data_IF_912042033845
#
_entry.id   IF_912042033845
#
_cell.length_a   1.000
_cell.length_b   1.000
_cell.length_c   1.000
_cell.angle_alpha   90.00
_cell.angle_beta   90.00
_cell.angle_gamma   90.00
#
_symmetry.space_group_name_H-M   'P 1'
#
loop_
_entity.id
_entity.type
_entity.pdbx_description
1 polymer ?
#
# COMPACT_ATOMS: atom_id res chain seq x y z
N UNK A 1 27.75 49.94 -3.09
CA UNK A 1 27.95 48.40 -2.50
C UNK A 1 26.56 47.43 -3.11
N UNK A 2 27.46 47.26 -4.23
CA UNK A 2 26.47 46.14 -5.30
C UNK A 2 27.91 45.26 -6.04
N UNK A 3 28.73 44.72 -5.24
CA UNK A 3 29.48 44.48 -5.69
C UNK A 3 29.98 42.69 -5.09
N UNK A 4 29.46 42.20 -3.27
CA UNK A 4 29.84 41.41 -2.89
C UNK A 4 28.40 39.92 -3.32
N UNK A 5 27.48 40.69 -4.11
CA UNK A 5 26.12 39.77 -4.39
C UNK A 5 26.47 39.38 -5.78
N UNK A 6 27.20 39.26 -6.15
CA UNK A 6 27.63 38.71 -7.93
C UNK A 6 28.69 37.69 -7.78
N UNK A 7 29.17 37.24 -6.83
CA UNK A 7 30.19 36.43 -6.59
C UNK A 7 29.93 34.92 -6.27
N UNK A 8 28.58 35.15 -5.01
CA UNK A 8 28.00 33.69 -4.49
C UNK A 8 27.22 33.20 -5.29
N UNK A 9 26.75 33.76 -6.83
CA UNK A 9 25.86 32.97 -7.47
C UNK A 9 27.14 31.83 -8.39
N UNK A 10 28.46 32.41 -7.97
CA UNK A 10 29.00 30.76 -9.20
C UNK A 10 29.66 29.99 -8.34
N UNK A 11 29.27 29.67 -7.04
CA UNK A 11 29.60 28.43 -6.35
C UNK A 11 28.34 27.52 -6.31
N UNK A 12 28.00 27.70 -6.59
CA UNK A 12 26.55 26.38 -6.58
C UNK A 12 26.45 25.47 -7.87
N UNK A 13 26.82 25.75 -8.95
CA UNK A 13 26.72 25.24 -9.98
C UNK A 13 28.02 23.85 -10.27
N UNK A 14 28.79 23.88 -9.71
CA UNK A 14 29.21 23.07 -9.25
C UNK A 14 29.95 21.79 -8.50
N UNK A 15 28.61 21.42 -7.88
CA UNK A 15 28.18 20.51 -7.56
C UNK A 15 27.33 19.11 -8.29
N UNK A 16 27.24 19.59 -9.52
CA UNK A 16 26.34 18.79 -10.76
C UNK A 16 27.69 17.78 -11.19
N UNK A 17 27.34 16.27 -11.24
CA UNK A 17 28.08 15.22 -12.35
C UNK A 17 28.44 14.29 -11.24
N UNK A 18 28.50 14.61 -10.17
CA UNK A 18 28.79 12.65 -9.95
C UNK A 18 27.60 12.04 -9.27
N UNK A 19 27.30 10.94 -10.26
CA UNK A 19 25.80 10.29 -10.44
C UNK A 19 25.26 9.54 -8.87
N UNK A 20 23.67 10.47 -9.05
CA UNK A 20 23.07 9.31 -8.49
C UNK A 20 21.35 9.66 -8.80
N UNK A 21 21.71 9.08 -10.20
CA UNK A 21 20.72 8.46 -10.61
C UNK A 21 20.31 6.94 -9.57
N UNK A 22 19.94 7.61 -8.37
CA UNK A 22 18.84 6.81 -7.17
C UNK A 22 17.97 6.38 -7.96
N UNK A 23 17.89 5.76 -8.52
CA UNK A 23 16.17 5.43 -8.34
C UNK A 23 15.46 5.35 -7.19
N UNK A 24 14.65 5.97 -7.37
CA UNK A 24 13.88 5.85 -5.90
C UNK A 24 12.92 4.67 -6.33
N UNK A 25 13.84 3.47 -5.64
CA UNK A 25 13.12 2.38 -5.59
C UNK A 25 12.06 2.36 -4.55
N UNK A 26 10.67 2.49 -5.33
CA UNK A 26 9.45 2.32 -4.64
C UNK A 26 9.50 0.93 -3.65
N UNK A 27 9.96 0.95 -2.92
CA UNK A 27 9.95 -0.17 -2.12
C UNK A 27 8.74 -0.63 -1.48
N UNK A 28 7.76 -1.56 -2.49
CA UNK A 28 6.65 -1.58 -1.85
C UNK A 28 6.50 -2.90 -1.40
N UNK A 29 6.40 -2.63 -0.15
CA UNK A 29 6.30 -3.74 0.94
C UNK A 29 5.29 -4.72 0.45
N UNK A 30 6.01 -6.18 0.37
CA UNK A 30 4.76 -7.15 0.28
C UNK A 30 4.90 -7.60 1.56
N UNK A 31 3.79 -8.39 2.15
CA UNK A 31 2.76 -8.83 3.20
C UNK A 31 2.27 -10.01 2.86
N UNK A 32 2.44 -11.16 3.40
CA UNK A 32 1.32 -12.09 3.76
C UNK A 32 0.81 -12.26 4.92
N UNK A 33 -0.22 -12.81 5.25
CA UNK A 33 -1.05 -13.17 6.39
C UNK A 33 -2.70 -13.94 6.15
N UNK A 34 -3.01 -13.92 7.40
CA UNK A 34 -4.50 -14.85 6.98
C UNK A 34 -5.59 -14.17 7.73
N UNK A 35 -6.62 -14.05 7.30
CA UNK A 35 -7.61 -12.84 7.69
C UNK A 35 -9.14 -13.47 7.20
N UNK A 36 -9.92 -12.84 7.52
CA UNK A 36 -11.30 -13.15 7.25
C UNK A 36 -11.99 -11.70 6.36
N UNK A 37 -12.62 -12.51 5.36
CA UNK A 37 -13.03 -11.32 4.36
C UNK A 37 -14.38 -10.73 5.62
N UNK A 38 -14.58 -9.71 5.17
CA UNK A 38 -15.70 -8.33 5.68
C UNK A 38 -16.91 -7.60 4.72
N UNK A 39 -17.71 -7.88 5.11
CA UNK A 39 -18.58 -6.30 4.69
C UNK A 39 -18.67 -5.56 5.23
N UNK A 40 -18.04 -4.03 4.99
CA UNK A 40 -17.96 -3.06 5.65
C UNK A 40 -19.06 -2.00 5.35
N UNK A 41 -19.99 -1.60 6.15
CA UNK A 41 -20.86 -0.83 5.63
C UNK A 41 -20.56 0.95 6.36
N UNK A 42 -19.45 1.56 5.90
CA UNK A 42 -19.26 2.80 6.01
C UNK A 42 -19.18 3.80 4.70
N UNK A 43 -19.76 4.74 4.61
CA UNK A 43 -19.81 5.52 3.09
C UNK A 43 -19.31 4.86 1.84
N UNK A 44 -19.93 4.41 1.47
CA UNK A 44 -19.79 3.65 0.15
C UNK A 44 -19.43 2.02 -0.33
N UNK A 45 -19.88 1.25 0.73
CA UNK A 45 -19.90 -0.06 1.31
C UNK A 45 -18.92 -0.88 0.50
N UNK A 46 -18.18 -1.47 1.21
CA UNK A 46 -17.09 -2.43 0.12
C UNK A 46 -16.66 -3.48 1.19
N UNK A 47 -15.54 -3.83 0.61
CA UNK A 47 -15.36 -5.42 1.04
C UNK A 47 -13.67 -5.09 1.74
N UNK A 48 -13.56 -5.63 3.15
CA UNK A 48 -12.56 -5.62 3.66
C UNK A 48 -11.93 -7.24 3.58
N UNK A 49 -10.50 -6.87 4.35
CA UNK A 49 -9.96 -8.25 5.13
C UNK A 49 -9.33 -7.65 6.64
N UNK A 50 -9.62 -8.81 7.92
CA UNK A 50 -9.38 -8.04 9.18
C UNK A 50 -8.44 -9.41 9.40
N UNK A 51 -7.00 -9.26 9.49
CA UNK A 51 -5.89 -10.25 9.56
C UNK A 51 -6.25 -10.95 11.39
N UNK A 52 -5.88 -12.09 11.73
CA UNK A 52 -6.17 -12.65 12.77
C UNK A 52 -5.42 -11.46 13.81
N UNK A 53 -5.06 -10.56 14.00
CA UNK A 53 -4.14 -9.78 14.92
C UNK A 53 -5.27 -8.09 14.78
N UNK A 54 -5.58 -8.54 13.86
CA UNK A 54 -6.84 -7.65 13.96
C UNK A 54 -6.29 -6.14 13.29
N UNK A 55 -6.04 -6.57 12.46
CA UNK A 55 -5.34 -5.21 11.31
C UNK A 55 -6.12 -4.94 9.93
N UNK A 56 -6.35 -3.89 9.44
CA UNK A 56 -7.39 -4.23 8.47
C UNK A 56 -6.74 -3.48 7.17
N UNK A 57 -7.09 -4.07 6.33
CA UNK A 57 -6.93 -4.35 4.95
C UNK A 57 -7.90 -4.19 3.71
N UNK A 58 -7.95 -2.72 3.19
CA UNK A 58 -8.67 -2.85 1.98
C UNK A 58 -8.34 -3.03 0.59
N UNK A 59 -8.23 -4.31 -0.34
CA UNK A 59 -7.96 -4.47 -1.01
C UNK A 59 -8.65 -3.71 -2.40
N UNK A 60 -7.83 -3.34 -3.32
CA UNK A 60 -8.26 -2.27 -4.67
C UNK A 60 -8.83 -3.64 -5.58
N UNK A 61 -8.56 -4.75 -5.54
CA UNK A 61 -8.62 -5.55 -6.60
C UNK A 61 -9.48 -7.60 -5.95
N UNK A 62 -10.18 -7.17 -5.08
CA UNK A 62 -10.65 -8.48 -5.00
C UNK A 62 -11.71 -9.07 -5.47
N UNK A 63 -11.60 -10.28 -6.30
CA UNK A 63 -12.13 -11.13 -6.85
C UNK A 63 -13.82 -11.67 -6.50
N UNK A 64 -15.02 -11.26 -7.08
CA UNK A 64 -16.47 -11.75 -6.67
C UNK A 64 -16.14 -12.97 -6.09
N UNK A 65 -15.70 -14.01 -6.30
CA UNK A 65 -15.50 -15.45 -5.96
C UNK A 65 -15.17 -15.42 -4.36
N UNK A 66 -14.42 -14.05 -3.62
CA UNK A 66 -14.11 -13.91 -2.32
C UNK A 66 -15.13 -13.27 -1.92
N UNK A 67 -16.19 -12.32 -2.29
CA UNK A 67 -16.99 -11.71 -1.38
C UNK A 67 -17.95 -12.21 -0.66
N UNK A 68 -17.30 -13.11 0.10
CA UNK A 68 -18.75 -13.69 1.19
C UNK A 68 -18.04 -13.17 2.41
N UNK A 69 -18.64 -12.53 3.32
CA UNK A 69 -18.54 -12.40 4.95
C UNK A 69 -18.66 -13.37 5.47
N UNK A 70 -17.06 -13.23 6.25
CA UNK A 70 -16.42 -14.57 7.11
C UNK A 70 -15.39 -15.36 6.75
N UNK A 71 -15.66 -15.48 5.13
CA UNK A 71 -14.22 -16.30 4.30
C UNK A 71 -13.46 -16.15 5.12
N UNK A 72 -12.68 -17.34 5.44
CA UNK A 72 -11.14 -17.61 5.90
C UNK A 72 -10.22 -17.50 4.74
N UNK A 73 -9.46 -16.54 4.48
CA UNK A 73 -8.22 -16.28 3.50
C UNK A 73 -6.76 -16.36 3.92
N UNK A 74 -5.82 -16.89 3.00
CA UNK A 74 -4.68 -16.60 3.00
C UNK A 74 -3.92 -15.78 1.76
N UNK A 75 -3.62 -15.04 2.43
CA UNK A 75 -3.45 -13.69 1.30
C UNK A 75 -2.13 -12.90 1.15
N UNK A 76 -1.45 -12.75 0.07
CA UNK A 76 -0.39 -12.39 -0.32
C UNK A 76 -0.78 -10.85 -1.11
N UNK A 77 -0.07 -9.91 -0.31
CA UNK A 77 -0.18 -8.83 -0.98
C UNK A 77 0.82 -7.67 -0.97
N UNK A 78 0.75 -6.47 -1.56
CA UNK A 78 1.59 -5.53 -1.72
C UNK A 78 0.51 -4.29 -0.88
N UNK A 79 1.22 -3.47 -0.24
CA UNK A 79 0.63 -2.31 0.67
C UNK A 79 0.99 -1.10 -0.41
N UNK A 80 0.12 -0.60 -0.98
CA UNK A 80 -0.11 0.68 -1.24
C UNK A 80 -0.02 1.87 -1.10
N UNK A 81 0.41 3.22 -1.22
CA UNK A 81 -0.07 3.99 -0.54
C UNK A 81 -0.79 5.24 -0.75
N UNK A 82 -2.11 4.41 -1.73
CA UNK A 82 -2.76 5.07 -2.34
C UNK A 82 -4.02 5.38 -1.34
N UNK A 83 -4.60 6.63 -1.14
CA UNK A 83 -5.46 7.37 -0.39
C UNK A 83 -7.25 6.58 -1.06
N UNK A 84 -7.36 5.76 0.20
CA UNK A 84 -8.62 5.42 0.30
C UNK A 84 -10.09 6.57 0.58
N UNK A 85 -11.17 6.48 -0.26
CA UNK A 85 -12.14 7.39 1.05
C UNK A 85 -12.53 6.70 1.70
N UNK A 86 -12.76 5.17 2.06
CA UNK A 86 -13.02 4.93 3.20
C UNK A 86 -12.17 4.91 4.67
N UNK A 87 -11.26 5.34 4.66
CA UNK A 87 -10.25 5.51 5.61
C UNK A 87 -10.04 4.63 7.06
N UNK A 88 -10.23 3.58 6.41
CA UNK A 88 -10.56 2.35 7.06
C UNK A 88 -9.44 0.95 8.01
N UNK A 89 -8.51 0.82 6.71
CA UNK A 89 -7.52 0.36 7.00
C UNK A 89 -6.33 0.78 5.72
N UNK A 90 -5.47 -0.63 5.55
CA UNK A 90 -4.29 -0.30 4.83
C UNK A 90 -4.80 -0.69 3.29
N UNK A 91 -4.52 0.41 2.65
CA UNK A 91 -4.72 -0.08 1.06
C UNK A 91 -3.75 -1.45 0.57
N UNK A 92 -4.42 -2.29 -0.24
CA UNK A 92 -3.47 -3.70 -0.54
C UNK A 92 -3.97 -4.14 -1.74
N UNK A 93 -2.71 -4.11 -2.56
CA UNK A 93 -2.85 -4.79 -3.96
C UNK A 93 -2.70 -6.35 -3.78
N UNK A 94 -3.95 -7.41 -4.02
CA UNK A 94 -4.03 -8.59 -4.18
C UNK A 94 -2.83 -9.46 -4.89
N UNK A 95 -2.07 -10.07 -4.36
CA UNK A 95 -0.97 -10.67 -5.53
C UNK A 95 -1.72 -12.80 -5.08
N UNK A 96 -1.90 -13.02 -4.37
CA UNK A 96 -2.65 -14.22 -4.26
C UNK A 96 -3.26 -14.17 -3.27
N UNK A 97 -3.86 -14.86 -3.29
CA UNK A 97 -5.47 -15.35 -2.27
C UNK A 97 -5.68 -16.68 -2.69
N UNK A 98 -6.56 -17.18 -1.54
CA UNK A 98 -6.94 -18.80 -1.46
C UNK A 98 -7.61 -18.61 0.14
N UNK A 99 -8.82 -19.42 -0.37
CA UNK A 99 -9.71 -19.72 0.61
C UNK A 99 -8.96 -20.65 1.78
N UNK A 100 -9.18 -20.69 3.01
CA UNK A 100 -8.58 -21.80 3.84
C UNK A 100 -9.84 -22.81 4.49
N UNK A 101 -9.61 -23.98 3.73
CA UNK A 101 -10.67 -25.16 4.50
C UNK A 101 -9.80 -25.19 5.80
N UNK A 102 -11.14 -25.89 6.63
CA UNK A 102 -11.11 -26.32 7.91
C UNK A 102 -11.53 -27.51 7.39
N UNK A 103 -10.20 -28.55 7.39
CA UNK A 103 -10.64 -29.54 7.28
C UNK A 103 -10.73 -30.31 8.89
N UNK A 104 -12.23 -30.35 8.46
CA UNK A 104 -13.11 -31.32 9.36
C UNK A 104 -12.41 -32.60 10.22
#
# INVERSE_FOLDING_TARGET
MKLVQKTIVLSLVAILCLGLSTTYATSTKSINFKGTIRHVMVEGDFWGIISEDGKKYEPTNLKEEFKQDGLPVQVKATVTNRFNIHMWGKTIEIIKINRIKNSQ
#
